data_IF_475280036312
#
_entry.id   IF_475280036312
#
_cell.length_a   1.000
_cell.length_b   1.000
_cell.length_c   1.000
_cell.angle_alpha   90.00
_cell.angle_beta   90.00
_cell.angle_gamma   90.00
#
_symmetry.space_group_name_H-M   'P 1'
#
loop_
_entity.id
_entity.type
_entity.pdbx_description
1 polymer ?
#
# COMPACT_ATOMS: atom_id res chain seq x y z
N UNK A 1 48.68 -10.93 -5.30
CA UNK A 1 47.53 -10.88 -6.59
C UNK A 1 46.52 -11.25 -6.34
N UNK A 2 46.08 -12.32 -5.78
CA UNK A 2 45.30 -13.22 -5.41
C UNK A 2 44.39 -12.70 -3.94
N UNK A 3 45.42 -12.00 -3.46
CA UNK A 3 44.90 -11.12 -2.04
C UNK A 3 43.82 -9.86 -2.42
N UNK A 4 44.32 -9.32 -3.55
CA UNK A 4 43.73 -8.23 -4.39
C UNK A 4 42.14 -8.14 -4.55
N UNK A 5 42.58 -9.52 -5.88
CA UNK A 5 41.37 -10.16 -6.22
C UNK A 5 40.33 -10.44 -5.77
N UNK A 6 40.48 -10.78 -4.34
CA UNK A 6 39.00 -11.37 -3.55
C UNK A 6 38.88 -10.24 -2.19
N UNK A 7 39.76 -9.33 -2.18
CA UNK A 7 39.38 -7.96 -1.88
C UNK A 7 38.38 -7.36 -2.37
N UNK A 8 38.90 -6.83 -3.96
CA UNK A 8 37.85 -6.21 -4.80
C UNK A 8 36.30 -7.01 -4.98
N UNK A 9 36.70 -8.32 -5.02
CA UNK A 9 35.32 -9.27 -5.07
C UNK A 9 34.43 -8.96 -4.01
N UNK A 10 35.09 -8.95 -2.37
CA UNK A 10 34.24 -8.75 -1.51
C UNK A 10 33.65 -7.51 -1.08
N UNK A 11 34.42 -6.44 -1.59
CA UNK A 11 33.89 -5.44 -1.82
C UNK A 11 32.63 -5.19 -2.68
N UNK A 12 32.65 -5.29 -3.79
CA UNK A 12 31.99 -5.88 -4.94
C UNK A 12 30.90 -6.12 -4.33
N UNK A 13 30.34 -7.04 -3.79
CA UNK A 13 29.39 -8.24 -2.69
C UNK A 13 28.93 -6.91 -2.27
N UNK A 14 29.52 -6.65 -1.41
CA UNK A 14 28.94 -5.82 0.10
C UNK A 14 28.05 -4.78 -0.70
N UNK A 15 29.07 -3.90 -1.53
CA UNK A 15 28.03 -2.62 -2.17
C UNK A 15 26.90 -3.33 -3.48
N UNK A 16 27.05 -4.79 -3.60
CA UNK A 16 25.65 -4.78 -3.89
C UNK A 16 25.03 -5.18 -2.86
N UNK A 17 25.33 -5.71 -1.69
CA UNK A 17 24.42 -5.72 -0.81
C UNK A 17 23.85 -4.92 -0.33
N UNK A 18 24.30 -3.76 -0.06
CA UNK A 18 24.01 -2.26 0.18
C UNK A 18 23.13 -2.09 -0.54
N UNK A 19 23.49 -1.76 -1.87
CA UNK A 19 22.45 -1.66 -3.11
C UNK A 19 21.03 -1.49 -3.17
N UNK A 20 20.78 -2.63 -2.87
CA UNK A 20 19.56 -4.01 -2.68
C UNK A 20 18.53 -3.30 -1.43
N UNK A 21 19.63 -2.96 -0.57
CA UNK A 21 19.12 -2.89 1.24
C UNK A 21 18.37 -1.30 0.96
N UNK A 22 19.01 -0.65 0.11
CA UNK A 22 18.83 0.90 0.04
C UNK A 22 17.12 0.81 -1.10
N UNK A 23 17.76 0.00 -1.99
CA UNK A 23 16.55 -0.10 -3.27
C UNK A 23 14.95 -0.80 -2.68
N UNK A 24 15.05 -1.79 -1.87
CA UNK A 24 14.11 -2.39 -1.13
C UNK A 24 13.51 -1.25 0.27
N UNK A 25 14.43 -0.54 0.71
CA UNK A 25 13.49 0.56 1.34
C UNK A 25 12.61 1.60 1.19
N UNK A 26 13.66 1.65 -0.27
CA UNK A 26 12.61 2.99 -1.10
C UNK A 26 11.60 2.66 -1.72
N UNK A 27 11.45 1.26 -1.95
CA UNK A 27 10.06 0.11 -3.14
C UNK A 27 9.36 0.14 -1.86
N UNK A 28 8.91 0.15 -0.84
CA UNK A 28 8.10 -0.12 0.40
C UNK A 28 8.04 1.18 1.37
N UNK A 29 6.82 1.39 1.28
CA UNK A 29 6.38 2.92 2.56
C UNK A 29 5.56 1.67 3.31
N UNK A 30 5.66 1.36 4.81
CA UNK A 30 4.93 0.86 5.85
C UNK A 30 3.76 2.31 6.13
N UNK A 31 3.04 1.98 6.32
CA UNK A 31 1.55 2.55 6.66
C UNK A 31 0.54 2.31 7.92
N UNK A 32 -0.18 2.88 8.46
CA UNK A 32 -0.98 2.47 9.45
C UNK A 32 -2.27 3.11 8.77
N UNK A 33 -2.93 2.07 9.23
CA UNK A 33 -4.61 2.50 9.16
C UNK A 33 -5.34 2.34 10.33
N UNK A 34 -5.69 3.54 10.86
CA UNK A 34 -6.61 3.56 11.78
C UNK A 34 -8.19 3.99 11.65
N UNK A 35 -8.56 3.04 12.28
CA UNK A 35 -9.90 2.74 12.22
C UNK A 35 -10.83 3.61 13.22
N UNK A 36 -11.30 4.33 13.70
CA UNK A 36 -12.53 5.42 14.61
C UNK A 36 -11.63 5.69 15.87
N UNK A 37 -10.14 5.95 15.33
CA UNK A 37 -8.97 6.05 16.42
C UNK A 37 -8.82 5.22 17.66
N UNK A 38 -9.36 3.99 16.99
CA UNK A 38 -9.28 2.61 18.28
C UNK A 38 -7.92 1.28 17.77
N UNK A 39 -8.74 1.28 16.30
CA UNK A 39 -7.86 0.28 16.18
C UNK A 39 -6.71 0.83 14.85
N UNK A 40 -5.67 0.17 14.89
CA UNK A 40 -4.89 0.20 13.93
C UNK A 40 -4.06 -1.17 13.38
N UNK A 41 -4.17 -1.13 12.25
CA UNK A 41 -4.03 -2.06 11.07
C UNK A 41 -2.32 -1.72 10.44
N UNK A 42 -1.55 -2.14 10.11
CA UNK A 42 -0.21 -2.35 8.96
C UNK A 42 -0.84 -2.80 8.05
N UNK A 43 -0.16 -1.97 6.92
CA UNK A 43 0.19 -1.77 5.50
C UNK A 43 0.84 -1.51 5.14
N UNK A 44 1.53 -1.78 3.92
CA UNK A 44 2.88 -1.60 3.03
C UNK A 44 2.33 -1.06 1.85
N UNK A 45 2.62 0.23 1.28
CA UNK A 45 2.32 0.45 -0.30
C UNK A 45 3.59 -0.17 -0.75
N UNK A 46 3.46 -0.58 -1.91
CA UNK A 46 4.20 -0.91 -2.53
C UNK A 46 4.60 -0.84 -3.71
N UNK A 47 5.43 0.19 -3.80
CA UNK A 47 6.10 1.19 -5.26
C UNK A 47 6.06 0.39 -6.81
N UNK A 48 6.43 -0.87 -6.75
CA UNK A 48 6.45 -2.17 -7.72
C UNK A 48 5.46 -2.13 -8.18
N UNK A 49 4.27 -2.17 -7.65
CA UNK A 49 2.88 -2.70 -7.83
C UNK A 49 2.44 -1.06 -8.65
N UNK A 50 2.73 -0.23 -8.76
CA UNK A 50 2.14 1.10 -9.38
C UNK A 50 3.09 1.96 -9.15
N UNK A 51 4.17 2.64 -9.89
CA UNK A 51 5.25 3.33 -8.83
C UNK A 51 4.81 4.72 -9.10
N UNK A 52 3.78 5.18 -10.02
CA UNK A 52 3.37 6.88 -10.00
C UNK A 52 2.51 7.21 -9.05
N UNK A 53 1.24 5.64 -8.79
CA UNK A 53 0.07 6.07 -7.99
C UNK A 53 0.63 6.27 -6.58
N UNK A 54 1.55 4.94 -6.40
CA UNK A 54 2.38 4.79 -4.93
C UNK A 54 3.17 6.34 -4.75
N UNK A 55 3.71 6.87 -5.55
CA UNK A 55 4.66 8.07 -5.14
C UNK A 55 3.60 9.19 -4.81
N UNK A 56 2.57 9.33 -5.54
CA UNK A 56 1.67 10.39 -5.46
C UNK A 56 1.01 9.93 -4.30
N UNK A 57 0.86 9.19 -3.86
CA UNK A 57 -0.25 8.85 -2.10
C UNK A 57 1.46 9.28 -1.60
N UNK A 58 2.23 8.65 -1.70
CA UNK A 58 3.44 8.82 -0.47
C UNK A 58 3.87 10.35 0.00
N UNK A 59 3.43 11.15 -1.45
CA UNK A 59 3.67 12.80 -1.04
C UNK A 59 2.70 13.63 -0.63
N UNK A 60 1.29 12.47 -0.93
CA UNK A 60 -0.22 13.25 -0.31
C UNK A 60 -0.51 12.84 1.61
N UNK A 61 0.07 11.66 2.20
CA UNK A 61 -0.48 11.32 3.22
C UNK A 61 0.15 12.78 4.59
N UNK A 62 -0.38 12.41 5.71
CA UNK A 62 -1.48 12.06 5.84
C UNK A 62 -2.95 12.14 5.34
N UNK A 63 -4.23 11.11 4.91
CA UNK A 63 -4.91 11.19 4.37
C UNK A 63 -6.07 10.62 5.36
N UNK A 64 -7.27 11.41 5.96
CA UNK A 64 -8.55 10.77 6.44
C UNK A 64 -9.57 10.75 5.59
N UNK A 65 -10.65 10.12 5.98
CA UNK A 65 -11.98 10.36 5.36
C UNK A 65 -13.45 9.42 6.01
N UNK A 66 -14.50 9.34 5.96
CA UNK A 66 -15.52 8.39 6.23
C UNK A 66 -15.70 7.53 5.12
N UNK A 67 -15.79 6.22 6.23
CA UNK A 67 -15.88 4.74 5.37
C UNK A 67 -17.23 4.57 4.69
N UNK A 68 -16.95 3.91 3.72
CA UNK A 68 -18.14 3.24 2.60
C UNK A 68 -17.58 1.52 2.89
N UNK A 69 -19.06 1.37 2.33
CA UNK A 69 -19.06 -0.30 2.04
C UNK A 69 -19.25 -0.29 0.34
N UNK A 70 -18.77 -1.08 -0.10
CA UNK A 70 -18.65 -1.65 -1.42
C UNK A 70 -19.30 -2.86 -1.71
N UNK A 71 -20.37 -3.69 -1.17
CA UNK A 71 -20.80 -4.99 -1.75
C UNK A 71 -20.05 -5.21 -0.20
N UNK A 72 -19.81 -6.74 -0.16
CA UNK A 72 -19.27 -7.29 1.09
C UNK A 72 -18.00 -6.82 1.49
N UNK A 73 -17.06 -7.14 0.78
CA UNK A 73 -15.98 -7.35 0.73
C UNK A 73 -14.80 -6.06 0.23
N UNK A 74 -15.20 -5.35 0.02
CA UNK A 74 -14.65 -3.85 -0.06
C UNK A 74 -15.24 -2.62 0.73
N UNK A 75 -13.71 -2.11 1.47
CA UNK A 75 -14.43 -0.81 2.41
C UNK A 75 -13.60 0.31 1.68
N UNK A 76 -14.20 1.12 1.64
CA UNK A 76 -13.13 2.43 0.99
C UNK A 76 -13.28 3.91 1.57
N UNK A 77 -12.37 4.90 1.11
CA UNK A 77 -12.58 5.94 1.73
C UNK A 77 -12.16 6.95 0.29
N UNK A 78 -12.76 8.05 0.19
CA UNK A 78 -12.49 8.85 -1.22
C UNK A 78 -11.61 10.15 -0.51
N UNK A 79 -10.87 10.78 -0.97
CA UNK A 79 -9.95 11.26 -1.37
C UNK A 79 -9.53 12.50 -2.13
N UNK A 80 -8.83 13.21 -2.04
CA UNK A 80 -8.67 14.58 -3.20
C UNK A 80 -7.40 13.62 -4.12
N UNK A 81 -6.37 12.48 -3.94
CA UNK A 81 -5.40 12.41 -4.35
C UNK A 81 -5.85 12.02 -5.94
N UNK A 82 -5.12 12.66 -6.76
CA UNK A 82 -5.29 12.52 -7.84
C UNK A 82 -4.75 11.70 -8.89
N UNK A 83 -4.81 10.72 -9.10
CA UNK A 83 -3.64 10.01 -10.21
C UNK A 83 -4.57 9.35 -11.14
N UNK A 84 -3.79 8.96 -12.72
CA UNK A 84 -4.31 8.11 -13.53
C UNK A 84 -4.63 6.45 -12.91
N UNK A 85 -5.16 6.42 -13.84
CA UNK A 85 -5.43 4.53 -13.89
C UNK A 85 -3.57 4.08 -14.21
N UNK A 86 -3.34 3.02 -13.58
CA UNK A 86 -1.79 2.80 -13.61
C UNK A 86 -1.67 0.95 -13.32
N UNK A 87 -1.73 0.08 -14.13
CA UNK A 87 -1.66 -1.06 -14.35
C UNK A 87 -2.93 -1.42 -13.24
N UNK A 88 -3.76 -1.17 -14.24
CA UNK A 88 -5.09 -2.06 -12.94
C UNK A 88 -5.51 -3.50 -12.98
N UNK A 89 -6.16 -3.95 -12.24
CA UNK A 89 -6.27 -5.49 -12.56
C UNK A 89 -8.10 -5.73 -12.03
N UNK A 90 -8.25 -6.56 -12.74
CA UNK A 90 -9.57 -7.21 -11.95
C UNK A 90 -10.19 -7.91 -10.76
N UNK A 91 -8.97 -8.61 -10.27
CA UNK A 91 -9.13 -8.90 -9.00
C UNK A 91 -8.52 -9.10 -8.27
N UNK A 92 -8.60 -9.24 -7.09
CA UNK A 92 -7.90 -8.96 -5.63
C UNK A 92 -8.36 -9.79 -4.43
N UNK A 93 -7.65 -10.28 -3.76
CA UNK A 93 -7.70 -11.22 -2.48
C UNK A 93 -7.52 -9.93 -1.45
N UNK A 94 -8.00 -11.20 -0.30
CA UNK A 94 -7.94 -10.57 0.69
C UNK A 94 -6.82 -10.06 1.45
N UNK A 95 -6.73 -9.02 2.09
CA UNK A 95 -5.66 -8.36 2.44
C UNK A 95 -4.87 -6.94 1.80
N UNK A 96 -5.46 -6.97 0.07
CA UNK A 96 -4.80 -6.32 -1.06
C UNK A 96 -5.24 -4.65 -0.54
N UNK A 97 -4.91 -3.70 -1.42
CA UNK A 97 -4.91 -2.59 -1.17
C UNK A 97 -5.09 -1.68 -1.90
N UNK A 98 -5.90 -1.13 -3.12
CA UNK A 98 -5.96 -1.18 -4.15
C UNK A 98 -6.84 0.39 -3.91
N UNK A 99 -6.45 1.37 -5.44
CA UNK A 99 -6.52 3.11 -5.54
C UNK A 99 -7.40 3.04 -6.97
N UNK A 100 -8.51 3.40 -6.39
CA UNK A 100 -9.94 3.76 -7.54
C UNK A 100 -9.59 5.09 -7.86
N UNK A 101 -8.85 5.54 -9.11
CA UNK A 101 -8.73 6.94 -9.38
C UNK A 101 -9.82 7.82 -9.93
N UNK A 102 -10.83 7.14 -10.31
CA UNK A 102 -12.61 7.96 -10.48
C UNK A 102 -12.80 8.93 -9.44
N UNK A 103 -12.42 8.33 -8.33
CA UNK A 103 -12.75 8.35 -7.15
C UNK A 103 -11.93 9.48 -5.85
N UNK A 104 -10.32 9.10 -6.38
CA UNK A 104 -9.69 9.27 -5.32
C UNK A 104 -9.60 7.79 -4.19
N UNK A 105 -10.08 6.75 -4.22
CA UNK A 105 -10.56 6.47 -3.06
C UNK A 105 -9.34 4.96 -3.17
N UNK A 106 -9.15 4.71 -1.64
CA UNK A 106 -8.66 3.91 -1.45
C UNK A 106 -9.44 2.96 -0.56
N UNK A 107 -9.03 1.50 -1.44
CA UNK A 107 -9.70 0.67 -1.41
C UNK A 107 -9.32 -0.94 -0.85
N UNK A 108 -9.73 -1.00 0.59
CA UNK A 108 -9.10 -2.31 1.51
C UNK A 108 -9.97 -3.31 0.92
N UNK A 109 -9.62 -4.65 0.86
CA UNK A 109 -10.43 -6.01 0.74
C UNK A 109 -10.49 -6.73 1.72
N UNK A 110 -11.48 -6.66 2.65
CA UNK A 110 -11.61 -8.04 3.48
C UNK A 110 -11.75 -9.24 2.59
N UNK A 111 -12.14 -9.47 1.33
CA UNK A 111 -12.90 -10.37 1.01
C UNK A 111 -11.50 -10.80 -0.94
N UNK A 112 -12.05 -11.81 -0.93
CA UNK A 112 -11.69 -12.20 -2.74
C UNK A 112 -12.90 -11.54 -3.42
N UNK A 113 -12.44 -10.82 -4.42
CA UNK A 113 -13.17 -9.53 -5.72
C UNK A 113 -12.82 -10.13 -6.96
N UNK A 114 -13.53 -10.29 -7.66
CA UNK A 114 -13.11 -10.37 -9.35
C UNK A 114 -14.40 -9.46 -10.20
N UNK A 115 -13.83 -9.13 -11.08
CA UNK A 115 -14.57 -8.16 -11.92
C UNK A 115 -14.95 -6.49 -11.46
N UNK A 116 -13.72 -6.16 -10.69
CA UNK A 116 -13.77 -4.75 -10.68
C UNK A 116 -12.93 -4.07 -11.67
N UNK A 117 -13.43 -3.15 -11.95
CA UNK A 117 -12.68 -1.99 -13.01
C UNK A 117 -11.74 -0.75 -12.66
N UNK A 118 -10.97 -0.56 -13.35
CA UNK A 118 -9.95 0.75 -13.41
C UNK A 118 -9.38 0.77 -11.56
N UNK A 119 -9.15 -0.37 -11.08
CA UNK A 119 -8.55 0.08 -9.35
C UNK A 119 -6.89 -0.40 -10.08
N UNK A 120 -6.25 0.74 -9.89
CA UNK A 120 -4.96 0.53 -9.33
C UNK A 120 -4.32 -0.43 -7.81
N UNK A 121 -3.88 -1.64 -8.06
CA UNK A 121 -3.28 -1.97 -7.08
C UNK A 121 -1.76 -1.54 -6.44
N UNK A 122 -2.32 -1.14 -4.67
CA UNK A 122 -0.77 -0.26 -4.41
C UNK A 122 0.07 -1.03 -2.91
N UNK A 123 -1.05 -2.05 -2.45
CA UNK A 123 -0.16 -2.23 -1.14
C UNK A 123 -0.86 -3.63 -0.96
N UNK A 124 -0.32 -4.02 0.33
CA UNK A 124 -0.89 -5.28 1.22
C UNK A 124 -0.95 -5.26 2.55
N UNK A 125 -2.09 -5.37 3.60
CA UNK A 125 -2.15 -5.30 4.88
C UNK A 125 -0.81 -6.47 4.86
N UNK A 126 0.03 -6.12 6.14
CA UNK A 126 0.88 -7.42 6.92
C UNK A 126 0.11 -8.13 8.21
N UNK A 127 -0.58 -7.27 8.48
CA UNK A 127 -1.65 -8.14 9.70
C UNK A 127 -3.23 -8.65 9.29
N UNK A 128 -4.01 -9.15 9.80
CA UNK A 128 -4.99 -9.87 9.27
C UNK A 128 -5.94 -8.98 9.33
N UNK A 129 -7.02 -8.58 8.39
CA UNK A 129 -7.54 -7.19 8.37
C UNK A 129 -9.09 -7.62 8.48
N UNK A 130 -9.43 -8.42 9.45
CA UNK A 130 -10.46 -8.70 9.71
C UNK A 130 -11.52 -7.43 10.66
N UNK A 131 -10.71 -7.01 11.52
CA UNK A 131 -11.88 -5.73 12.38
C UNK A 131 -12.16 -4.84 11.28
N UNK A 132 -11.80 -4.69 9.93
CA UNK A 132 -12.48 -3.91 8.67
C UNK A 132 -13.72 -4.23 8.20
N UNK A 133 -14.20 -5.82 9.04
CA UNK A 133 -15.57 -6.49 8.41
C UNK A 133 -16.46 -5.70 9.73
N UNK A 134 -15.92 -5.33 10.68
CA UNK A 134 -16.83 -4.54 11.63
C UNK A 134 -17.11 -3.29 11.30
N UNK A 135 -16.46 -2.64 10.37
CA UNK A 135 -16.64 -0.84 10.40
C UNK A 135 -17.73 -0.56 9.59
N UNK A 136 -18.39 0.44 10.24
CA UNK A 136 -19.60 1.07 9.77
C UNK A 136 -19.53 2.09 8.46
N UNK A 137 -20.50 2.15 8.20
CA UNK A 137 -20.29 3.23 6.96
C UNK A 137 -20.59 4.57 7.79
N UNK A 138 -19.47 5.51 7.29
CA UNK A 138 -19.23 6.69 8.22
C UNK A 138 -18.56 6.55 9.29
N UNK A 139 -17.89 5.38 9.50
CA UNK A 139 -16.30 5.11 10.95
C UNK A 139 -15.51 6.08 9.72
N UNK A 140 -14.59 6.72 11.17
CA UNK A 140 -13.51 7.54 10.49
C UNK A 140 -12.31 6.93 10.17
N UNK A 141 -11.65 6.69 8.92
CA UNK A 141 -10.67 5.88 8.39
C UNK A 141 -9.60 7.20 8.47
N UNK A 142 -8.42 6.84 8.84
CA UNK A 142 -7.09 7.60 8.43
C UNK A 142 -5.84 6.48 8.05
N UNK A 143 -5.26 7.18 7.24
CA UNK A 143 -3.78 6.39 6.59
C UNK A 143 -2.65 7.63 6.88
N UNK A 144 -1.50 7.08 7.30
CA UNK A 144 -0.65 7.87 7.57
C UNK A 144 0.69 6.71 7.85
N UNK A 145 2.02 7.40 7.72
CA UNK A 145 3.21 6.87 7.59
C UNK A 145 3.36 6.20 8.63
N UNK A 146 3.78 5.14 9.34
CA UNK A 146 4.41 4.58 10.31
C UNK A 146 5.70 5.52 10.64
N UNK A 147 5.89 6.05 11.74
CA UNK A 147 6.76 6.48 12.06
C UNK A 147 7.45 5.96 13.53
N UNK A 148 9.00 5.35 13.39
CA UNK A 148 9.66 4.37 14.37
C UNK A 148 10.46 5.52 15.60
#
# INVERSE_FOLDING_TARGET
LDKYKNFLKTLYNLIILIYQMSTSSVSRKQLILEIGGKVKLHCDLKRHLSPRTVGTIMRSLPLDGNSHLMGKNIVYFETSVDSGIERSRSEFKKGDVAFLPSTGSFCFFVGHVESVKNMTPIGKFQDDNNELKNVKSGDVLRLYEETT
#
